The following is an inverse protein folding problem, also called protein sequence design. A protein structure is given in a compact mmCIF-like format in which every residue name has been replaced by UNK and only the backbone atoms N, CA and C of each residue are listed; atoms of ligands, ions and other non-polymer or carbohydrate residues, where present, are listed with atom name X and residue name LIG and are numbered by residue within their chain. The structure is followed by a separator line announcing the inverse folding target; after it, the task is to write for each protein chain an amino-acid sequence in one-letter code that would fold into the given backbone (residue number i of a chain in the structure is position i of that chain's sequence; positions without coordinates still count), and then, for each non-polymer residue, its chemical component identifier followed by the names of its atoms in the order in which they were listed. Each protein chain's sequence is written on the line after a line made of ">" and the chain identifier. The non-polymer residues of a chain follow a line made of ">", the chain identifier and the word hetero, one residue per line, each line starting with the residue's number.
data_IF_875407415032
#
_entry.id   IF_875407415032
#
_cell.length_a   1.000
_cell.length_b   1.000
_cell.length_c   1.000
_cell.angle_alpha   90.00
_cell.angle_beta   90.00
_cell.angle_gamma   90.00
#
_symmetry.space_group_name_H-M   'P 1'
#
loop_
_entity.id
_entity.type
_entity.pdbx_description
1 polymer ?
#
# COMPACT_ATOMS: atom_id res chain seq x y z
N UNK A 1 -18.83 -1.70 2.49
CA UNK A 1 -16.97 -1.70 2.38
C UNK A 1 -16.76 -1.33 1.01
N UNK A 2 -16.03 0.08 1.24
CA UNK A 2 -15.73 0.03 -0.41
C UNK A 2 -14.30 -0.51 -0.31
N UNK A 3 -13.89 -1.16 -1.18
CA UNK A 3 -12.84 -1.40 -1.44
C UNK A 3 -11.48 -0.61 -2.66
N UNK A 4 -10.34 -1.02 -2.75
CA UNK A 4 -9.98 -0.59 -4.12
C UNK A 4 -10.94 -1.02 -5.51
N UNK A 5 -11.30 -1.87 -5.41
CA UNK A 5 -11.91 -2.46 -6.55
C UNK A 5 -13.24 -1.37 -6.69
N UNK A 6 -13.99 -1.16 -5.83
CA UNK A 6 -14.87 0.00 -5.82
C UNK A 6 -14.91 1.41 -6.47
N UNK A 7 -13.51 1.93 -5.90
CA UNK A 7 -12.97 2.84 -5.99
C UNK A 7 -12.83 3.13 -8.11
N UNK A 8 -12.22 2.13 -8.25
CA UNK A 8 -11.32 1.86 -9.84
C UNK A 8 -13.14 1.58 -10.79
N UNK A 9 -13.98 1.22 -10.29
CA UNK A 9 -14.76 0.87 -11.28
C UNK A 9 -15.61 1.83 -11.37
N UNK A 10 -15.99 2.62 -9.61
CA UNK A 10 -16.59 4.05 -10.25
C UNK A 10 -15.57 5.45 -10.37
N UNK A 11 -14.37 5.46 -10.89
CA UNK A 11 -13.66 6.27 -11.14
C UNK A 11 -14.00 5.75 -12.98
N UNK A 12 -14.13 4.87 -13.26
CA UNK A 12 -14.08 4.25 -14.92
C UNK A 12 -15.28 5.12 -15.36
N UNK A 13 -16.25 4.81 -14.21
CA UNK A 13 -17.92 5.86 -14.42
C UNK A 13 -18.15 6.93 -14.32
N UNK A 14 -16.99 7.83 -13.86
CA UNK A 14 -17.55 9.35 -13.30
C UNK A 14 -15.59 9.54 -12.74
N UNK A 15 -15.19 10.10 -13.88
CA UNK A 15 -13.76 10.83 -13.73
C UNK A 15 -13.63 11.97 -13.04
N UNK A 16 -14.88 12.58 -12.55
CA UNK A 16 -14.51 13.80 -11.42
C UNK A 16 -13.98 13.12 -10.34
N UNK A 17 -14.61 11.76 -9.78
CA UNK A 17 -13.91 10.92 -8.59
C UNK A 17 -12.62 10.72 -8.61
N UNK A 18 -11.82 10.74 -9.19
CA UNK A 18 -10.57 10.74 -9.82
C UNK A 18 -9.93 11.72 -9.42
N UNK A 19 -10.76 13.43 -9.56
CA UNK A 19 -10.56 14.58 -8.76
C UNK A 19 -10.38 14.72 -7.40
N UNK A 20 -10.79 13.39 -6.95
CA UNK A 20 -11.19 13.80 -5.35
C UNK A 20 -9.76 13.11 -4.82
N UNK A 21 -9.00 14.15 -3.60
CA UNK A 21 -8.01 14.07 -3.42
C UNK A 21 -7.60 12.64 -2.69
N UNK A 22 -7.03 11.63 -2.95
CA UNK A 22 -6.88 10.69 -2.97
C UNK A 22 -6.96 9.77 -1.64
N UNK A 23 -6.31 10.53 -0.48
CA UNK A 23 -6.70 10.89 0.80
C UNK A 23 -7.70 10.37 1.34
N UNK A 24 -9.14 11.10 0.50
CA UNK A 24 -10.62 10.79 0.66
C UNK A 24 -10.92 9.57 0.29
N UNK A 25 -10.57 8.35 -0.73
CA UNK A 25 -10.80 7.31 -1.31
C UNK A 25 -10.18 5.93 -0.89
N UNK A 26 -8.93 6.63 -0.32
CA UNK A 26 -8.07 5.43 0.49
C UNK A 26 -8.30 5.50 1.54
N UNK A 27 -9.25 4.29 1.77
CA UNK A 27 -10.29 3.75 3.13
C UNK A 27 -9.12 3.09 4.03
N UNK A 28 -8.32 4.05 4.84
CA UNK A 28 -8.47 3.09 6.38
C UNK A 28 -7.78 1.94 6.52
N UNK A 29 -6.31 1.95 6.78
CA UNK A 29 -5.49 1.04 7.39
C UNK A 29 -3.75 1.39 7.27
N UNK A 30 -3.33 2.57 7.16
CA UNK A 30 -1.90 2.82 7.25
C UNK A 30 -1.11 2.18 8.34
N UNK A 31 -0.27 0.86 7.98
CA UNK A 31 0.71 0.40 8.67
C UNK A 31 1.80 0.88 9.10
N UNK A 32 2.48 1.90 10.05
CA UNK A 32 3.79 2.16 9.92
C UNK A 32 5.10 1.22 10.62
N UNK A 33 5.93 1.18 10.35
CA UNK A 33 7.05 0.10 10.73
C UNK A 33 8.52 0.68 10.57
N UNK A 34 9.08 0.37 11.16
CA UNK A 34 10.43 0.55 11.07
C UNK A 34 11.41 -0.01 9.78
N UNK A 35 12.30 0.73 9.50
CA UNK A 35 13.22 0.17 8.08
C UNK A 35 14.16 -1.33 8.80
N UNK A 36 14.13 -1.58 9.59
CA UNK A 36 15.04 -3.10 10.40
C UNK A 36 13.28 -3.87 10.48
N UNK A 37 12.38 -3.58 10.03
CA UNK A 37 10.87 -4.85 10.27
C UNK A 37 11.69 -5.59 9.44
N UNK A 38 10.85 -7.13 9.29
CA UNK A 38 11.52 -7.81 9.16
C UNK A 38 10.44 -8.37 7.81
N UNK A 39 10.71 -8.79 7.04
CA UNK A 39 10.13 -9.04 5.59
C UNK A 39 8.82 -9.96 6.02
N UNK A 40 8.80 -10.82 7.00
CA UNK A 40 7.90 -11.90 7.25
C UNK A 40 6.68 -11.33 7.97
N UNK A 41 7.43 -10.21 8.45
CA UNK A 41 6.07 -9.21 9.41
C UNK A 41 5.21 -8.01 8.39
N UNK A 42 6.26 -8.08 6.81
CA UNK A 42 4.95 -7.22 5.99
C UNK A 42 3.91 -8.23 5.52
N UNK A 43 4.26 -9.76 5.41
CA UNK A 43 3.12 -10.52 4.88
C UNK A 43 1.90 -10.76 5.08
N UNK A 44 1.41 -10.78 6.46
CA UNK A 44 0.28 -10.79 7.31
C UNK A 44 -0.85 -8.92 6.90
N UNK A 45 0.41 -8.23 6.85
CA UNK A 45 -0.03 -6.61 6.51
C UNK A 45 -0.67 -6.48 4.58
N UNK A 46 -0.25 -6.91 3.71
CA UNK A 46 0.10 -6.80 2.48
C UNK A 46 -1.13 -8.00 1.94
N UNK A 47 -1.45 -8.83 2.77
CA UNK A 47 -2.47 -9.81 2.43
C UNK A 47 -3.58 -9.35 2.70
N UNK A 48 -3.42 -8.54 3.56
CA UNK A 48 -4.70 -7.87 3.55
C UNK A 48 -5.02 -6.77 3.00
N UNK A 49 -4.09 -6.24 1.85
CA UNK A 49 -4.28 -5.24 1.11
C UNK A 49 -4.04 -3.90 1.18
N UNK A 50 -3.17 -3.99 2.64
CA UNK A 50 -2.48 -2.19 3.07
C UNK A 50 -1.49 -2.26 2.28
N UNK A 51 -1.26 -1.09 2.39
CA UNK A 51 0.30 0.03 2.05
C UNK A 51 0.95 0.37 3.13
N UNK A 52 1.96 -0.31 3.25
CA UNK A 52 2.74 -0.30 4.55
C UNK A 52 3.83 1.39 4.59
N UNK A 53 3.95 1.93 5.40
CA UNK A 53 4.67 3.19 5.62
C UNK A 53 6.06 2.37 6.19
N UNK A 54 7.57 2.87 5.76
CA UNK A 54 8.81 3.10 6.04
C UNK A 54 8.91 4.20 6.87
N UNK A 55 9.46 3.92 8.01
CA UNK A 55 10.03 5.38 9.04
C UNK A 55 11.47 4.46 9.41
N UNK A 56 12.39 5.26 9.52
CA UNK A 56 13.62 5.33 10.21
C UNK A 56 13.52 6.49 11.63
N UNK A 57 12.95 6.26 12.66
CA UNK A 57 13.13 6.76 13.65
C UNK A 57 11.73 7.56 13.56
N UNK A 58 11.94 9.21 13.14
CA UNK A 58 10.78 10.11 12.45
C UNK A 58 11.14 10.32 11.06
N UNK A 59 11.92 10.07 10.77
CA UNK A 59 12.11 10.02 9.30
C UNK A 59 11.21 9.32 8.35
N UNK A 60 10.27 9.66 7.21
CA UNK A 60 9.82 8.75 6.80
C UNK A 60 10.96 8.95 5.46
N UNK A 61 10.79 7.01 5.24
CA UNK A 61 11.69 6.78 3.83
C UNK A 61 11.30 5.89 2.74
N UNK A 62 9.50 6.11 2.86
CA UNK A 62 8.94 5.11 1.82
C UNK A 62 7.62 4.02 2.09
N UNK A 63 7.02 3.79 0.93
CA UNK A 63 5.91 2.75 0.84
C UNK A 63 6.59 2.02 0.38
N UNK A 64 5.88 0.44 0.78
CA UNK A 64 6.09 -0.61 0.35
C UNK A 64 4.62 -1.27 0.15
N UNK A 65 4.52 -2.12 -1.21
CA UNK A 65 2.84 -2.37 -1.59
C UNK A 65 3.01 -4.05 -1.64
N UNK A 66 2.69 -4.57 -2.00
CA UNK A 66 2.40 -6.00 -2.52
C UNK A 66 3.32 -6.53 -3.79
N UNK A 67 3.17 -5.70 -4.81
CA UNK A 67 3.98 -5.32 -6.04
C UNK A 67 5.40 -5.45 -6.01
N UNK A 68 5.71 -4.79 -4.56
CA UNK A 68 7.23 -4.45 -4.95
C UNK A 68 8.11 -5.86 -4.16
N UNK A 69 7.18 -6.42 -2.69
CA UNK A 69 7.93 -7.25 -2.60
C UNK A 69 7.65 -8.35 -3.38
N UNK A 70 6.62 -8.80 -4.07
CA UNK A 70 7.04 -9.56 -5.43
C UNK A 70 8.23 -9.62 -5.98
N UNK A 71 8.20 -8.65 -6.61
CA UNK A 71 9.40 -7.74 -7.29
C UNK A 71 10.82 -8.15 -6.52
N UNK A 72 10.96 -7.96 -5.81
CA UNK A 72 12.12 -8.01 -4.73
C UNK A 72 12.69 -9.82 -4.62
N UNK A 73 11.00 -10.44 -4.08
CA UNK A 73 11.45 -11.78 -4.03
C UNK A 73 12.28 -12.74 -5.63
N UNK A 74 11.17 -11.89 -6.57
CA UNK A 74 11.78 -12.34 -7.85
C UNK A 74 13.68 -11.69 -8.07
N UNK A 75 14.04 -11.00 -7.48
CA UNK A 75 15.35 -10.36 -8.33
C UNK A 75 15.94 -11.45 -7.31
N UNK A 76 15.71 -11.79 -6.21
CA UNK A 76 16.36 -12.67 -5.06
C UNK A 76 17.11 -13.71 -5.76
N UNK A 77 15.81 -14.40 -6.49
CA UNK A 77 16.09 -15.77 -7.58
C UNK A 77 16.70 -16.04 -8.78
N UNK A 78 17.69 -15.05 -9.47
CA UNK A 78 18.33 -14.82 -10.29
C UNK A 78 19.52 -14.77 -9.73
#
# INVERSE_FOLDING_TARGET
>A
MIDESGLLLAAVDDETRLRQPVRDVMSTRRHTMGVRTLVRELLPLLDKGFVSIVMDGEEFIGLITRIDLLNHLRRKLR
#
